data_IF_764434266609
#
_entry.id   IF_764434266609
#
_cell.length_a   1.000
_cell.length_b   1.000
_cell.length_c   1.000
_cell.angle_alpha   90.00
_cell.angle_beta   90.00
_cell.angle_gamma   90.00
#
_symmetry.space_group_name_H-M   'P 1'
#
loop_
_entity.id
_entity.type
_entity.pdbx_description
1 polymer ?
#
# COMPACT_ATOMS: atom_id res chain seq x y z
N UNK A 1 -29.90 30.67 -46.82
CA UNK A 1 -30.59 29.92 -45.99
C UNK A 1 -29.72 29.01 -46.52
N UNK A 2 -28.65 28.33 -45.42
CA UNK A 2 -28.24 27.34 -45.29
C UNK A 2 -28.63 26.32 -45.04
N UNK A 3 -28.71 25.05 -46.02
CA UNK A 3 -29.58 23.90 -46.05
C UNK A 3 -28.59 22.86 -44.97
N UNK A 4 -29.13 22.11 -43.99
CA UNK A 4 -28.30 21.60 -43.48
C UNK A 4 -28.53 20.12 -44.20
N UNK A 5 -27.00 19.92 -44.35
CA UNK A 5 -26.96 18.46 -44.86
C UNK A 5 -26.86 17.25 -43.66
N UNK A 6 -27.89 16.50 -43.36
CA UNK A 6 -28.04 15.58 -42.70
C UNK A 6 -27.53 14.37 -43.27
N UNK A 7 -26.31 14.53 -42.55
CA UNK A 7 -24.90 13.12 -42.55
C UNK A 7 -25.63 11.78 -42.88
N UNK A 8 -26.05 11.47 -43.70
CA UNK A 8 -26.68 10.00 -44.13
C UNK A 8 -25.79 8.87 -43.76
N UNK A 9 -25.77 8.81 -41.96
CA UNK A 9 -24.58 7.87 -41.22
C UNK A 9 -24.79 6.39 -41.63
N UNK A 10 -26.55 6.00 -41.81
CA UNK A 10 -26.53 4.91 -42.50
C UNK A 10 -25.96 3.87 -43.49
N UNK A 11 -25.78 4.93 -44.57
CA UNK A 11 -25.52 4.38 -45.91
C UNK A 11 -23.61 4.22 -45.49
N UNK A 12 -23.48 4.60 -44.61
CA UNK A 12 -21.57 4.24 -44.31
C UNK A 12 -21.67 3.16 -43.20
N UNK A 13 -21.94 3.42 -42.65
CA UNK A 13 -22.52 2.01 -41.33
C UNK A 13 -22.36 0.46 -42.08
N UNK A 14 -23.57 0.66 -42.87
CA UNK A 14 -24.16 -0.74 -43.33
C UNK A 14 -23.17 -1.97 -44.39
N UNK A 15 -22.26 -0.74 -44.97
CA UNK A 15 -20.93 -1.80 -45.68
C UNK A 15 -19.91 -2.14 -44.88
N UNK A 16 -19.74 -1.04 -43.80
CA UNK A 16 -18.71 -1.44 -42.98
C UNK A 16 -19.35 -2.76 -42.27
N UNK A 17 -19.82 -3.01 -41.98
CA UNK A 17 -21.06 -3.61 -40.85
C UNK A 17 -20.83 -5.11 -41.85
N UNK A 18 -21.36 -5.23 -43.15
CA UNK A 18 -21.17 -6.27 -44.01
C UNK A 18 -19.63 -6.99 -44.42
N UNK A 19 -18.67 -5.88 -44.48
CA UNK A 19 -17.25 -6.33 -44.31
C UNK A 19 -16.57 -6.96 -43.20
N UNK A 20 -17.30 -6.24 -42.11
CA UNK A 20 -16.32 -6.45 -41.10
C UNK A 20 -16.86 -6.90 -39.77
N UNK A 21 -18.47 -7.82 -39.78
CA UNK A 21 -19.21 -7.72 -39.07
C UNK A 21 -18.81 -9.24 -38.45
N UNK A 22 -18.01 -10.29 -38.95
CA UNK A 22 -17.66 -11.71 -38.52
C UNK A 22 -16.87 -11.40 -37.59
N UNK A 23 -15.85 -10.35 -37.74
CA UNK A 23 -14.92 -9.75 -37.02
C UNK A 23 -15.05 -9.18 -35.86
N UNK A 24 -15.85 -8.13 -36.05
CA UNK A 24 -16.79 -7.51 -35.01
C UNK A 24 -17.20 -8.42 -34.13
N UNK A 25 -18.08 -9.44 -34.28
CA UNK A 25 -18.09 -10.86 -33.59
C UNK A 25 -17.48 -11.77 -32.78
N UNK A 26 -16.58 -11.79 -33.42
CA UNK A 26 -15.59 -12.28 -33.28
C UNK A 26 -14.65 -11.62 -32.02
N UNK A 27 -14.32 -10.31 -32.13
CA UNK A 27 -13.92 -9.66 -31.08
C UNK A 27 -14.47 -9.53 -29.87
N UNK A 28 -15.64 -9.35 -30.32
CA UNK A 28 -17.09 -9.71 -28.69
C UNK A 28 -16.85 -10.73 -28.08
N UNK A 29 -16.66 -12.10 -28.70
CA UNK A 29 -16.60 -13.19 -28.31
C UNK A 29 -15.21 -13.57 -27.49
N UNK A 30 -13.69 -13.19 -28.32
CA UNK A 30 -12.81 -13.22 -27.76
C UNK A 30 -12.32 -11.96 -26.64
N UNK A 31 -12.70 -11.06 -26.65
CA UNK A 31 -12.33 -9.81 -25.58
C UNK A 31 -12.73 -10.38 -24.37
N UNK A 32 -13.85 -11.15 -23.55
CA UNK A 32 -13.75 -11.58 -22.31
C UNK A 32 -12.35 -12.28 -22.14
N UNK A 33 -12.29 -13.26 -22.90
CA UNK A 33 -11.26 -14.12 -22.48
C UNK A 33 -9.67 -13.41 -22.56
N UNK A 34 -9.73 -12.53 -23.58
CA UNK A 34 -8.35 -11.47 -23.50
C UNK A 34 -8.14 -10.53 -22.32
N UNK A 35 -9.32 -10.20 -22.08
CA UNK A 35 -9.14 -9.24 -20.64
C UNK A 35 -8.84 -10.01 -19.53
N UNK A 36 -9.95 -10.88 -19.27
CA UNK A 36 -9.28 -11.85 -17.87
C UNK A 36 -7.80 -12.19 -18.18
N UNK A 37 -7.16 -12.41 -19.17
CA UNK A 37 -5.92 -12.80 -19.25
C UNK A 37 -4.70 -11.91 -19.11
N UNK A 38 -5.15 -11.02 -19.53
CA UNK A 38 -4.77 -9.41 -19.18
C UNK A 38 -4.87 -9.32 -17.58
N UNK A 39 -5.60 -9.08 -17.58
CA UNK A 39 -5.89 -9.09 -15.62
C UNK A 39 -4.67 -9.74 -14.96
N UNK A 40 -5.21 -11.36 -15.49
CA UNK A 40 -4.32 -12.44 -14.52
C UNK A 40 -2.70 -11.94 -14.81
N UNK A 41 -2.16 -11.80 -15.55
CA UNK A 41 -1.61 -11.40 -16.39
C UNK A 41 -0.43 -10.31 -15.50
N UNK A 42 -1.36 -9.04 -15.52
CA UNK A 42 -0.62 -7.92 -14.67
C UNK A 42 -0.89 -8.14 -13.27
N UNK A 43 -1.69 -9.01 -12.28
CA UNK A 43 -1.74 -9.15 -11.27
C UNK A 43 -0.52 -9.98 -10.80
N UNK A 44 -0.04 -11.24 -11.79
CA UNK A 44 1.12 -11.92 -11.58
C UNK A 44 2.28 -10.95 -11.52
N UNK A 45 2.12 -10.20 -12.14
CA UNK A 45 3.58 -9.17 -12.25
C UNK A 45 3.58 -8.06 -10.86
N UNK A 46 2.56 -7.94 -10.57
CA UNK A 46 2.37 -7.19 -9.53
C UNK A 46 2.55 -7.72 -8.16
N UNK A 47 2.17 -9.09 -8.00
CA UNK A 47 2.46 -9.98 -7.10
C UNK A 47 4.30 -10.26 -7.24
N UNK A 48 4.48 -10.71 -8.54
CA UNK A 48 6.19 -10.66 -8.46
C UNK A 48 7.09 -9.64 -7.97
N UNK A 49 6.31 -8.65 -8.06
CA UNK A 49 7.32 -7.01 -7.96
C UNK A 49 7.32 -6.80 -6.40
N UNK A 50 5.99 -7.04 -5.89
CA UNK A 50 5.31 -7.07 -4.22
C UNK A 50 6.61 -8.22 -3.54
N UNK A 51 6.59 -9.16 -4.04
CA UNK A 51 7.57 -9.75 -2.87
C UNK A 51 8.92 -9.83 -3.35
N UNK A 52 9.59 -9.09 -4.61
CA UNK A 52 11.05 -8.85 -4.97
C UNK A 52 11.52 -7.54 -4.21
N UNK A 53 10.15 -6.52 -3.80
CA UNK A 53 10.55 -5.41 -3.18
C UNK A 53 10.46 -6.09 -1.62
N UNK A 54 9.48 -6.84 -0.81
CA UNK A 54 9.50 -7.25 0.37
C UNK A 54 10.53 -8.00 0.48
N UNK A 55 11.09 -9.44 -0.03
CA UNK A 55 12.50 -9.67 0.19
C UNK A 55 13.53 -9.20 0.19
N UNK A 56 13.71 -7.42 -0.86
CA UNK A 56 15.18 -6.81 -0.31
C UNK A 56 14.94 -5.93 0.94
N UNK A 57 13.55 -5.63 1.03
CA UNK A 57 13.46 -5.18 2.29
C UNK A 57 13.99 -5.90 3.67
N UNK A 58 13.41 -7.32 3.68
CA UNK A 58 13.75 -8.13 4.34
C UNK A 58 15.61 -8.12 4.54
N UNK A 59 16.24 -8.49 3.47
CA UNK A 59 17.49 -8.54 3.71
C UNK A 59 18.53 -6.98 4.14
N UNK A 60 18.10 -6.02 3.24
CA UNK A 60 18.70 -4.95 3.52
C UNK A 60 18.24 -4.46 4.75
N UNK A 61 17.28 -4.60 5.89
CA UNK A 61 16.86 -4.58 7.20
C UNK A 61 16.98 -5.57 7.97
N UNK A 62 17.18 -6.84 7.60
CA UNK A 62 18.20 -7.97 8.84
C UNK A 62 19.30 -7.46 9.29
N UNK A 63 20.04 -6.70 8.87
CA UNK A 63 21.14 -6.29 9.85
C UNK A 63 21.39 -5.45 10.13
N UNK A 64 20.29 -4.52 10.63
CA UNK A 64 19.59 -3.14 10.97
C UNK A 64 20.99 -1.97 10.93
N UNK A 65 22.01 -2.12 9.62
CA UNK A 65 22.80 -1.03 9.51
C UNK A 65 22.43 0.12 8.96
N UNK A 66 22.84 1.09 9.67
CA UNK A 66 22.40 2.55 9.99
C UNK A 66 22.66 3.37 8.84
N UNK A 67 23.71 2.63 7.95
CA UNK A 67 23.59 3.72 6.73
C UNK A 67 22.55 3.42 5.79
N UNK A 68 22.60 2.28 5.68
CA UNK A 68 21.75 1.64 4.80
C UNK A 68 19.97 2.25 5.45
N UNK A 69 19.65 1.92 6.71
CA UNK A 69 18.60 3.12 7.45
C UNK A 69 18.53 4.66 6.92
N UNK A 70 19.77 5.07 7.13
CA UNK A 70 19.92 6.36 6.10
C UNK A 70 19.69 6.58 4.80
N UNK A 71 20.22 5.93 3.91
CA UNK A 71 19.55 5.93 2.89
C UNK A 71 18.24 5.47 2.53
N UNK A 72 17.41 4.68 3.16
CA UNK A 72 15.85 4.39 3.05
C UNK A 72 15.03 5.64 3.70
N UNK A 73 15.99 5.64 4.35
CA UNK A 73 15.07 7.42 4.90
C UNK A 73 14.70 8.28 3.98
N UNK A 74 16.08 8.77 3.29
CA UNK A 74 16.35 9.50 2.33
C UNK A 74 15.23 9.23 0.88
N UNK A 75 15.20 7.83 0.63
CA UNK A 75 14.72 7.42 -0.55
C UNK A 75 12.93 7.82 -0.48
N UNK A 76 12.66 7.53 1.31
CA UNK A 76 11.33 8.10 1.14
C UNK A 76 11.35 9.27 1.58
N UNK A 77 11.95 10.00 1.90
CA UNK A 77 12.09 11.70 1.78
C UNK A 77 11.77 12.20 0.59
N UNK A 78 12.38 11.44 -0.40
CA UNK A 78 12.42 12.16 -1.80
C UNK A 78 11.11 11.54 -2.57
N UNK A 79 9.94 10.84 -1.99
CA UNK A 79 8.76 10.25 -2.41
C UNK A 79 7.62 11.40 -1.77
N UNK A 80 8.06 12.10 -0.74
CA UNK A 80 7.33 13.31 -0.51
C UNK A 80 8.03 14.55 -0.42
N UNK A 81 8.18 14.93 -1.63
CA UNK A 81 8.89 16.57 -1.43
C UNK A 81 8.30 17.64 -0.79
N UNK A 82 6.97 17.86 -0.58
CA UNK A 82 6.09 18.76 -0.25
C UNK A 82 6.19 18.82 1.30
N UNK A 83 6.38 17.74 1.85
CA UNK A 83 6.49 17.72 3.20
C UNK A 83 8.15 18.70 4.43
N UNK A 84 7.74 19.63 5.18
CA UNK A 84 9.04 19.89 5.96
C UNK A 84 10.06 18.75 6.81
N UNK A 85 10.80 18.96 6.59
CA UNK A 85 12.13 17.64 7.05
C UNK A 85 11.55 18.16 8.65
N UNK A 86 11.13 19.08 8.98
CA UNK A 86 10.44 18.86 10.82
C UNK A 86 9.64 17.59 10.94
N UNK A 87 8.76 17.41 9.95
CA UNK A 87 7.64 17.00 9.87
C UNK A 87 7.69 15.07 9.58
N UNK A 88 8.86 14.85 8.54
CA UNK A 88 9.23 14.10 8.05
C UNK A 88 10.47 13.15 9.02
N UNK A 89 10.83 13.91 9.80
CA UNK A 89 11.64 13.25 10.73
C UNK A 89 10.83 12.52 12.04
N UNK A 90 9.77 13.42 12.55
CA UNK A 90 8.88 13.23 13.32
C UNK A 90 7.91 12.38 12.69
N UNK A 91 7.57 11.99 11.63
CA UNK A 91 6.43 10.84 11.24
C UNK A 91 8.19 10.05 11.12
N UNK A 92 9.06 9.55 10.72
CA UNK A 92 10.02 8.69 10.81
C UNK A 92 10.38 8.03 12.18
N UNK A 93 10.15 8.88 13.27
CA UNK A 93 10.44 8.60 14.48
C UNK A 93 9.20 7.72 15.23
N UNK A 94 7.97 8.37 14.98
CA UNK A 94 6.65 7.47 15.28
C UNK A 94 6.89 6.45 14.45
N UNK A 95 6.98 6.13 13.11
CA UNK A 95 7.10 4.79 12.52
C UNK A 95 8.11 3.62 13.27
N UNK A 96 8.80 4.18 13.84
CA UNK A 96 10.19 3.37 14.98
C UNK A 96 9.46 3.06 16.05
N UNK A 97 9.05 4.04 16.45
CA UNK A 97 8.04 3.86 18.32
C UNK A 97 6.98 2.93 17.79
N UNK A 98 6.27 2.78 17.05
CA UNK A 98 5.21 2.31 16.86
C UNK A 98 5.31 0.79 16.37
N UNK A 99 6.43 0.18 15.27
CA UNK A 99 7.18 -0.79 15.63
C UNK A 99 7.80 -1.38 16.66
N UNK A 100 8.45 -0.45 17.55
CA UNK A 100 8.63 -1.04 18.74
C UNK A 100 7.74 -1.25 19.62
N UNK A 101 6.29 -0.66 20.13
CA UNK A 101 5.14 -0.59 20.37
C UNK A 101 4.24 -2.33 20.18
N UNK A 102 4.33 -2.28 18.93
CA UNK A 102 3.91 -3.61 18.41
C UNK A 102 4.83 -5.01 18.61
N UNK A 103 6.22 -4.54 19.09
CA UNK A 103 7.17 -5.65 18.55
C UNK A 103 7.61 -6.22 17.22
N UNK A 104 7.44 -5.03 15.75
CA UNK A 104 7.96 -5.48 14.82
C UNK A 104 8.84 -4.82 14.55
N UNK A 105 9.70 -4.38 15.24
CA UNK A 105 11.10 -3.64 14.89
C UNK A 105 11.90 -4.39 14.64
N UNK A 106 12.85 -3.93 13.48
CA UNK A 106 13.85 -4.81 12.87
C UNK A 106 14.63 -5.98 13.83
N UNK A 107 14.99 -4.99 15.45
CA UNK A 107 15.80 -5.92 16.09
C UNK A 107 15.13 -6.94 17.09
N UNK A 108 13.59 -6.21 17.02
CA UNK A 108 13.10 -7.34 17.93
C UNK A 108 12.13 -8.57 17.11
N UNK A 109 12.21 -8.21 16.06
CA UNK A 109 11.59 -9.37 15.25
C UNK A 109 12.72 -10.11 14.73
N UNK A 110 12.01 -11.69 14.86
CA UNK A 110 13.15 -13.02 15.06
C UNK A 110 12.10 -13.52 14.06
N UNK A 111 12.01 -13.50 12.52
CA UNK A 111 11.15 -13.89 11.92
C UNK A 111 12.19 -15.30 11.27
N UNK A 112 12.16 -16.35 11.42
CA UNK A 112 12.42 -17.57 10.29
C UNK A 112 11.84 -18.10 9.66
N UNK A 113 11.30 -18.01 8.64
CA UNK A 113 10.86 -18.16 7.58
C UNK A 113 9.59 -17.50 8.18
N UNK A 114 8.12 -18.22 7.89
CA UNK A 114 6.77 -17.99 8.46
C UNK A 114 6.64 -17.38 9.43
N UNK A 115 7.49 -18.04 10.65
CA UNK A 115 7.06 -17.97 11.62
C UNK A 115 7.88 -17.37 12.81
N UNK A 116 6.77 -16.20 13.30
CA UNK A 116 7.42 -15.65 14.59
C UNK A 116 7.48 -16.37 15.84
N UNK A 117 9.10 -16.59 15.86
CA UNK A 117 9.56 -17.17 17.34
C UNK A 117 9.46 -16.27 18.71
N UNK A 118 8.65 -16.09 18.46
CA UNK A 118 8.50 -15.03 19.85
C UNK A 118 9.36 -13.89 19.69
N UNK A 119 8.56 -12.61 20.34
CA UNK A 119 8.59 -11.53 20.76
C UNK A 119 8.75 -10.83 22.74
N UNK A 120 9.44 -11.54 23.23
CA UNK A 120 9.51 -11.24 24.72
C UNK A 120 8.91 -9.70 25.06
N UNK A 121 8.86 -8.67 24.18
CA UNK A 121 8.65 -7.56 24.39
C UNK A 121 7.14 -7.34 24.08
N UNK A 122 6.94 -8.25 23.28
CA UNK A 122 5.27 -7.95 22.64
C UNK A 122 4.38 -8.56 23.58
N UNK A 123 4.83 -9.42 24.69
CA UNK A 123 4.31 -9.37 26.01
C UNK A 123 3.58 -8.53 26.61
N UNK A 124 4.76 -6.96 27.10
CA UNK A 124 4.18 -5.57 27.32
C UNK A 124 3.73 -4.99 26.23
N UNK A 125 3.22 -5.19 24.85
CA UNK A 125 2.71 -4.38 23.87
C UNK A 125 1.83 -3.32 24.93
N UNK A 126 2.75 -2.19 23.93
CA UNK A 126 2.27 -0.32 24.63
C UNK A 126 1.35 -0.32 23.41
N UNK A 127 0.25 -0.71 23.34
CA UNK A 127 -1.06 -0.60 22.40
C UNK A 127 -1.70 0.71 23.06
N UNK A 128 -1.22 1.49 23.55
CA UNK A 128 -1.72 2.90 24.47
C UNK A 128 -0.77 3.66 23.70
N UNK A 129 0.70 3.52 23.59
CA UNK A 129 1.20 4.36 22.70
C UNK A 129 1.19 4.16 20.94
N UNK A 130 0.87 2.93 21.11
CA UNK A 130 0.91 2.99 19.70
C UNK A 130 -0.43 3.70 19.26
N UNK A 131 -1.57 3.60 19.62
CA UNK A 131 -2.81 4.58 19.47
C UNK A 131 -2.66 5.99 19.76
N UNK A 132 -1.62 6.31 20.34
CA UNK A 132 -1.70 7.77 20.38
C UNK A 132 -0.73 8.45 19.57
N UNK A 133 0.19 7.89 19.22
CA UNK A 133 0.98 8.17 18.00
C UNK A 133 0.30 7.57 16.45
N UNK A 134 -0.66 6.88 16.52
CA UNK A 134 -1.40 6.84 15.57
C UNK A 134 -2.41 7.55 15.19
N UNK A 135 -3.06 8.62 16.13
CA UNK A 135 -3.68 9.53 16.07
C UNK A 135 -3.05 10.93 16.03
N UNK A 136 -2.00 11.02 15.94
CA UNK A 136 -0.93 12.27 15.44
C UNK A 136 -1.40 12.48 14.09
N UNK A 137 -0.93 11.08 13.19
CA UNK A 137 -0.80 11.06 12.08
C UNK A 137 -2.49 11.48 10.79
N UNK A 138 -2.66 11.97 11.51
CA UNK A 138 -4.21 12.83 10.24
C UNK A 138 -3.80 12.81 9.27
N UNK A 139 -4.42 12.56 7.97
CA UNK A 139 -3.91 12.53 6.69
C UNK A 139 -2.45 12.52 6.64
N UNK A 140 -1.74 11.75 7.27
CA UNK A 140 -0.23 11.42 6.84
C UNK A 140 -0.20 10.15 7.35
N UNK A 141 -1.04 9.33 7.18
CA UNK A 141 -1.08 8.12 7.48
C UNK A 141 -0.29 7.25 6.32
N UNK A 142 -0.57 7.47 5.43
CA UNK A 142 0.14 6.92 3.79
C UNK A 142 1.75 7.17 4.31
N UNK A 143 2.14 8.43 4.67
CA UNK A 143 3.72 8.43 4.50
C UNK A 143 4.34 8.22 6.01
N UNK A 144 3.32 7.71 6.91
CA UNK A 144 3.85 6.82 8.20
C UNK A 144 4.06 5.63 8.02
N UNK A 145 2.99 4.89 7.07
CA UNK A 145 3.07 3.70 6.48
C UNK A 145 4.25 3.08 5.68
N UNK A 146 4.71 3.98 4.53
CA UNK A 146 5.87 3.84 4.34
C UNK A 146 6.96 3.98 5.39
N UNK A 147 7.22 4.57 5.50
CA UNK A 147 8.13 4.67 7.11
C UNK A 147 8.63 3.47 7.61
N UNK A 148 7.10 2.98 8.14
CA UNK A 148 6.93 1.53 9.01
C UNK A 148 7.16 0.28 8.13
N UNK A 149 6.83 0.73 7.03
CA UNK A 149 7.38 -0.83 6.34
C UNK A 149 8.86 -0.70 5.60
N UNK A 150 9.21 0.69 5.30
CA UNK A 150 10.53 1.26 4.52
C UNK A 150 11.74 0.72 5.72
N UNK A 151 11.44 1.76 6.76
CA UNK A 151 12.83 1.46 7.60
C UNK A 151 12.27 0.77 9.00
N UNK A 152 11.07 0.50 9.57
CA UNK A 152 10.52 0.36 10.88
C UNK A 152 10.62 -0.99 11.21
N UNK A 153 10.59 -1.91 9.75
CA UNK A 153 9.95 -3.32 9.59
C UNK A 153 10.91 -4.06 8.79
N UNK A 154 10.85 -5.53 8.77
CA UNK A 154 11.50 -6.34 7.58
C UNK A 154 10.75 -6.73 6.61
N UNK A 155 9.35 -6.24 6.98
CA UNK A 155 8.09 -6.92 5.84
C UNK A 155 6.69 -6.52 6.27
N UNK A 156 6.58 -5.71 7.45
CA UNK A 156 5.46 -5.84 7.76
C UNK A 156 4.30 -4.30 7.40
N UNK A 157 3.14 -4.57 6.95
CA UNK A 157 2.39 -3.59 6.72
C UNK A 157 1.85 -2.87 8.19
N UNK A 158 1.71 -1.62 7.89
CA UNK A 158 1.32 -0.95 9.23
C UNK A 158 0.21 -1.50 9.80
N UNK A 159 -1.16 -1.05 8.45
CA UNK A 159 -2.48 -1.86 8.06
C UNK A 159 -2.56 -2.56 8.58
N UNK A 160 -2.26 -4.05 8.36
CA UNK A 160 -1.90 -5.21 8.78
C UNK A 160 -1.65 -5.28 10.33
N UNK A 161 -0.61 -5.06 11.14
CA UNK A 161 -0.55 -4.89 12.03
C UNK A 161 -1.02 -4.58 12.57
N UNK A 162 -2.33 -2.83 12.49
CA UNK A 162 -2.82 -2.55 13.61
C UNK A 162 -3.97 -3.58 13.55
N UNK A 163 -4.20 -4.14 12.77
CA UNK A 163 -5.47 -5.31 12.65
C UNK A 163 -4.80 -6.58 13.69
N UNK A 164 -3.72 -6.45 14.26
CA UNK A 164 -3.37 -7.48 14.52
C UNK A 164 -3.17 -7.20 15.94
N UNK A 165 -2.89 -6.65 16.43
CA UNK A 165 -1.78 -6.10 17.37
C UNK A 165 -2.76 -5.41 18.61
N UNK A 166 -3.76 -4.40 17.78
CA UNK A 166 -4.69 -3.44 18.88
C UNK A 166 -5.91 -4.45 18.94
N UNK A 167 -6.79 -4.73 20.43
CA UNK A 167 -7.48 -4.83 20.43
C UNK A 167 -9.18 -4.58 19.14
N UNK A 168 -9.77 -5.16 19.77
CA UNK A 168 -11.08 -4.71 18.58
C UNK A 168 -11.46 -3.71 18.60
N UNK A 169 -12.07 -3.11 20.42
CA UNK A 169 -12.15 -1.78 21.29
C UNK A 169 -11.43 -0.74 20.82
N UNK A 170 -9.98 -1.28 20.71
CA UNK A 170 -9.02 -0.21 20.28
C UNK A 170 -8.93 0.30 18.77
N UNK A 171 -9.02 -0.89 18.15
CA UNK A 171 -9.34 -0.57 16.18
C UNK A 171 -10.98 0.23 15.74
N UNK A 172 -11.89 -0.28 16.64
CA UNK A 172 -12.62 0.57 16.70
C UNK A 172 -12.69 2.28 17.36
N UNK A 173 -11.98 2.72 18.65
CA UNK A 173 -11.74 3.57 18.40
C UNK A 173 -10.98 4.23 18.25
N UNK A 174 -9.73 3.70 17.25
CA UNK A 174 -9.21 4.52 16.28
C UNK A 174 -10.15 4.54 15.22
N UNK A 175 -10.42 3.65 14.61
CA UNK A 175 -11.37 4.00 13.48
C UNK A 175 -12.74 5.56 13.06
N UNK A 176 -13.21 5.17 14.21
CA UNK A 176 -14.10 6.23 14.76
C UNK A 176 -13.46 7.41 14.75
N UNK A 177 -11.95 7.42 15.49
CA UNK A 177 -11.69 8.94 15.73
C UNK A 177 -11.53 9.24 14.35
N UNK A 178 -10.83 8.90 13.65
CA UNK A 178 -10.29 8.69 12.18
C UNK A 178 -11.64 9.77 11.02
N UNK A 179 -12.28 8.81 11.20
CA UNK A 179 -14.07 8.37 10.51
C UNK A 179 -14.83 10.19 10.68
N UNK A 180 -14.63 10.44 11.97
CA UNK A 180 -14.83 11.73 12.58
C UNK A 180 -14.25 12.75 11.89
N UNK A 181 -13.09 12.87 11.77
CA UNK A 181 -12.04 13.71 10.67
C UNK A 181 -12.08 13.20 9.51
N UNK A 182 -13.36 13.04 8.70
CA UNK A 182 -13.19 12.51 7.10
C UNK A 182 -11.78 11.81 6.81
N UNK A 183 -11.44 10.98 7.95
CA UNK A 183 -10.58 10.17 7.12
C UNK A 183 -10.89 8.80 7.42
N UNK A 184 -10.67 7.91 5.89
CA UNK A 184 -10.86 6.47 5.76
C UNK A 184 -9.75 5.78 5.47
N UNK A 185 -9.08 5.07 6.51
CA UNK A 185 -7.83 4.25 5.88
C UNK A 185 -7.63 3.06 6.78
N UNK A 186 -8.46 2.73 7.76
CA UNK A 186 -9.11 1.10 8.14
C UNK A 186 -10.67 1.59 7.55
#
# INVERSE_FOLDING_TARGET
MAQNAKINISNKITPFLKKYGVIIVLFFLLFPYLYKYILKFKNKIEQATDEAKKDRNTAENATGNPAIIKQKVEQVKKKYPNLNQKTINQINTNALKIATAFGTNVDDNHQIGNFEFFNVKAWTEDEETAIRLLKQHLGTFPILEDFYYTTATRSRNLKADVLKYLSKEQSQELSNFYKKRNYFWL
#
